data_IF_890727053046
#
_entry.id   IF_890727053046
#
_cell.length_a   1.000
_cell.length_b   1.000
_cell.length_c   1.000
_cell.angle_alpha   90.00
_cell.angle_beta   90.00
_cell.angle_gamma   90.00
#
_symmetry.space_group_name_H-M   'P 1'
#
loop_
_entity.id
_entity.type
_entity.pdbx_description
1 polymer ?
#
# COMPACT_ATOMS: atom_id res chain seq x y z
N UNK A 1 -8.22 -5.75 -17.60
CA UNK A 1 -6.86 -4.97 -17.53
C UNK A 1 -5.75 -5.61 -16.03
N UNK A 2 -4.62 -5.37 -16.62
CA UNK A 2 -3.25 -5.77 -15.37
C UNK A 2 -3.69 -4.68 -14.20
N UNK A 3 -3.83 -5.04 -12.79
CA UNK A 3 -3.57 -3.80 -11.76
C UNK A 3 -2.23 -3.34 -12.42
N UNK A 4 -2.47 -2.08 -11.83
CA UNK A 4 -1.01 -1.47 -11.99
C UNK A 4 -0.46 -1.16 -10.29
N UNK A 5 0.50 -1.26 -9.67
CA UNK A 5 1.12 -0.99 -8.28
C UNK A 5 2.26 -0.43 -8.74
N UNK A 6 2.49 0.52 -7.63
CA UNK A 6 3.79 1.25 -7.29
C UNK A 6 4.21 1.41 -5.79
N UNK A 7 5.38 0.37 -5.57
CA UNK A 7 5.69 0.48 -4.18
C UNK A 7 5.80 1.89 -3.80
N UNK A 8 5.03 1.77 -2.54
CA UNK A 8 5.31 2.82 -1.67
C UNK A 8 6.43 3.16 -0.62
N UNK A 9 6.38 1.42 -0.31
CA UNK A 9 7.78 1.40 1.16
C UNK A 9 7.79 -0.01 1.20
N UNK A 10 9.28 -0.28 1.78
CA UNK A 10 9.83 -1.57 2.01
C UNK A 10 10.85 -1.85 3.64
N UNK A 11 9.84 -2.47 4.12
CA UNK A 11 10.27 -2.44 5.45
C UNK A 11 11.64 -3.30 5.43
N UNK A 12 12.78 -3.28 6.79
CA UNK A 12 14.16 -3.99 6.84
C UNK A 12 13.10 -5.29 6.85
N UNK A 13 12.27 -5.64 7.55
CA UNK A 13 12.10 -7.40 7.63
C UNK A 13 11.13 -8.04 5.91
N UNK A 14 11.11 -6.89 5.38
CA UNK A 14 11.10 -7.82 3.80
C UNK A 14 9.32 -7.10 3.56
N UNK A 15 8.40 -6.92 4.35
CA UNK A 15 7.44 -6.28 4.15
C UNK A 15 7.20 -5.34 2.93
N UNK A 16 6.35 -5.49 1.97
CA UNK A 16 5.93 -4.68 0.76
C UNK A 16 5.03 -3.88 0.73
N UNK A 17 4.77 -2.40 0.80
CA UNK A 17 3.50 -1.82 0.80
C UNK A 17 3.00 -0.71 -0.14
N UNK A 18 2.53 -1.60 -1.19
CA UNK A 18 2.12 -0.42 -3.03
C UNK A 18 1.01 -0.24 -2.84
N UNK A 19 1.04 0.91 -3.49
CA UNK A 19 -0.27 1.70 -3.92
C UNK A 19 -0.83 0.74 -5.35
N UNK A 20 -2.15 0.53 -5.51
CA UNK A 20 -2.55 0.08 -6.37
C UNK A 20 -3.36 0.31 -7.21
N UNK A 21 -3.71 0.42 -8.20
CA UNK A 21 -4.88 0.66 -8.55
C UNK A 21 -5.86 -0.08 -9.90
N UNK A 22 -6.78 -0.48 -9.72
CA UNK A 22 -7.42 -1.62 -10.72
C UNK A 22 -7.84 -0.92 -11.86
N UNK A 23 -7.65 -0.53 -13.17
CA UNK A 23 -8.33 -0.51 -14.31
C UNK A 23 -9.47 -0.40 -14.63
N UNK A 24 -9.73 -1.51 -14.43
CA UNK A 24 -11.00 -1.68 -14.54
C UNK A 24 -12.42 -1.45 -13.59
N UNK A 25 -12.32 -1.13 -12.40
CA UNK A 25 -13.18 -0.94 -11.28
C UNK A 25 -12.87 0.65 -11.42
N UNK A 26 -11.56 1.26 -11.81
CA UNK A 26 -11.10 2.23 -11.40
C UNK A 26 -10.79 2.62 -9.80
N UNK A 27 -10.63 1.32 -9.24
CA UNK A 27 -10.17 1.31 -7.41
C UNK A 27 -8.80 1.48 -7.09
N UNK A 28 -8.32 2.45 -5.89
CA UNK A 28 -7.59 2.29 -5.69
C UNK A 28 -7.51 2.40 -3.93
N UNK A 29 -6.29 1.18 -3.88
CA UNK A 29 -6.31 0.68 -2.74
C UNK A 29 -4.64 0.63 -2.49
N UNK A 30 -4.22 0.28 -1.28
CA UNK A 30 -3.24 -0.22 -0.62
C UNK A 30 -3.02 -1.71 -0.95
N UNK A 31 -1.88 -2.37 -1.24
CA UNK A 31 -1.51 -4.01 -1.14
C UNK A 31 -0.44 -3.85 0.17
N UNK A 32 -0.84 -4.89 0.64
CA UNK A 32 0.37 -5.48 1.40
C UNK A 32 0.81 -6.88 1.55
N UNK A 33 2.09 -6.64 0.72
CA UNK A 33 3.14 -8.05 0.51
C UNK A 33 3.73 -8.45 1.82
N UNK A 34 3.36 -9.52 2.54
CA UNK A 34 3.99 -9.65 3.51
C UNK A 34 5.22 -10.60 3.02
N UNK A 35 6.27 -10.62 3.89
CA UNK A 35 7.37 -10.92 3.38
C UNK A 35 7.48 -12.69 3.26
N UNK A 36 7.99 -13.28 2.22
CA UNK A 36 7.60 -14.85 2.28
C UNK A 36 7.98 -15.83 3.20
N UNK A 37 8.45 -15.73 4.21
CA UNK A 37 8.98 -16.52 5.25
C UNK A 37 8.12 -16.64 6.21
N UNK A 38 7.22 -15.24 6.13
CA UNK A 38 6.14 -15.07 7.44
C UNK A 38 4.94 -15.49 7.07
N UNK A 39 4.71 -16.59 5.92
CA UNK A 39 3.72 -17.00 5.86
C UNK A 39 2.41 -16.13 5.81
N UNK A 40 2.37 -14.71 5.86
CA UNK A 40 1.01 -13.70 5.36
C UNK A 40 1.11 -13.86 4.47
N UNK A 41 -0.49 -13.43 3.85
CA UNK A 41 -1.36 -13.20 2.77
C UNK A 41 -0.94 -11.87 2.44
N UNK A 42 -1.49 -11.69 1.10
CA UNK A 42 -1.47 -10.71 0.51
C UNK A 42 -2.62 -9.70 0.86
N UNK A 43 -2.60 -8.55 0.91
CA UNK A 43 -3.81 -8.07 1.61
C UNK A 43 -4.42 -6.75 1.01
N UNK A 44 -5.49 -6.16 0.41
CA UNK A 44 -5.74 -5.18 -0.17
C UNK A 44 -6.92 -4.36 0.60
N UNK A 45 -6.61 -3.26 1.20
CA UNK A 45 -6.88 -2.40 2.06
C UNK A 45 -7.27 -0.79 1.14
N UNK A 46 -8.83 -0.33 1.42
CA UNK A 46 -9.10 0.24 0.97
C UNK A 46 -8.19 1.49 1.45
N UNK A 47 -7.52 3.23 0.63
CA UNK A 47 -6.97 3.86 1.42
C UNK A 47 -7.25 4.37 2.52
N UNK A 48 -8.74 4.87 2.86
CA UNK A 48 -9.27 5.62 4.19
C UNK A 48 -8.97 4.60 5.14
N UNK A 49 -10.22 3.18 4.86
CA UNK A 49 -9.78 2.27 6.07
C UNK A 49 -7.70 2.12 6.15
N UNK A 50 -6.84 2.56 5.56
CA UNK A 50 -5.86 2.15 5.75
C UNK A 50 -4.93 3.41 6.54
N UNK A 51 -5.62 4.50 6.17
CA UNK A 51 -5.18 5.84 6.99
C UNK A 51 -6.16 6.20 8.47
N UNK A 52 -6.85 5.65 8.45
CA UNK A 52 -7.91 5.52 9.93
C UNK A 52 -7.37 4.80 10.64
N UNK A 53 -6.88 3.41 10.36
CA UNK A 53 -6.49 2.40 11.08
C UNK A 53 -5.48 3.01 12.25
N UNK A 54 -5.43 2.49 13.52
CA UNK A 54 -3.90 3.09 14.30
C UNK A 54 -2.92 2.91 13.82
N UNK A 55 -1.75 4.05 14.62
CA UNK A 55 -0.72 3.95 14.20
C UNK A 55 -0.17 4.68 13.30
N UNK A 56 0.97 5.10 13.19
CA UNK A 56 1.23 6.16 11.96
C UNK A 56 2.74 5.60 11.37
N UNK A 57 2.91 4.36 11.15
CA UNK A 57 3.69 3.86 10.45
C UNK A 57 4.29 4.55 9.08
N UNK A 58 5.72 3.77 9.25
CA UNK A 58 6.34 4.93 7.81
C UNK A 58 5.80 4.28 6.53
N UNK A 59 4.92 3.62 6.20
CA UNK A 59 4.22 3.08 5.02
C UNK A 59 3.26 4.32 4.94
N UNK A 60 2.55 4.37 5.68
CA UNK A 60 1.57 5.89 5.82
C UNK A 60 2.25 7.03 5.55
N UNK A 61 3.22 7.45 5.93
CA UNK A 61 3.71 8.77 5.93
C UNK A 61 4.63 8.31 4.47
N UNK A 62 5.20 7.87 3.99
CA UNK A 62 5.11 7.98 2.70
C UNK A 62 4.19 7.76 1.76
N UNK A 63 2.80 7.04 1.88
CA UNK A 63 1.69 7.66 1.09
C UNK A 63 1.55 9.15 0.97
N UNK A 64 1.26 9.38 2.26
CA UNK A 64 1.40 10.85 2.21
C UNK A 64 2.21 11.88 1.90
N UNK A 65 3.07 11.26 1.47
CA UNK A 65 4.39 12.18 0.98
C UNK A 65 4.50 12.06 -0.36
N UNK A 66 3.70 10.71 -0.84
CA UNK A 66 3.89 10.59 -2.56
C UNK A 66 2.45 11.66 -2.99
N UNK A 67 1.53 11.74 -1.89
CA UNK A 67 0.34 12.25 -2.37
C UNK A 67 0.48 14.20 -2.32
N UNK A 68 1.50 14.35 -1.08
CA UNK A 68 2.09 15.58 -1.35
C UNK A 68 3.13 15.69 -2.72
N UNK A 69 3.46 14.96 -3.69
CA UNK A 69 4.27 15.27 -4.82
C UNK A 69 3.47 15.50 -5.65
N UNK A 70 1.83 15.95 -5.43
CA UNK A 70 0.87 16.18 -6.70
C UNK A 70 0.52 17.59 -6.57
N UNK A 71 1.38 17.95 -5.81
CA UNK A 71 0.84 19.73 -5.60
C UNK A 71 2.52 20.73 -5.94
#
# INVERSE_FOLDING_TARGET
MAVRTREIYRSANGDRWLLARDPDSARVFVRHEPNLPSGGQVADIEIGAFLIATGNGPEKQELLRLIGTLI
#
